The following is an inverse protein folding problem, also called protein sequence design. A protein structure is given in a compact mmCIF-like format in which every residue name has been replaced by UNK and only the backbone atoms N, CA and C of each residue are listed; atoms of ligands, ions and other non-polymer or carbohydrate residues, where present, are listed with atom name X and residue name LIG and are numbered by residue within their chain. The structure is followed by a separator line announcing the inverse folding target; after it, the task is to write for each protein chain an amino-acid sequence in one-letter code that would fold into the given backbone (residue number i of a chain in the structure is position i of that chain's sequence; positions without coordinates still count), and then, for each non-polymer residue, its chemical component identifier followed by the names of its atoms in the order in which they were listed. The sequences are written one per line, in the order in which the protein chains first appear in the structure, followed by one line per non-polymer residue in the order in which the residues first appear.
data_IF_497514028681
#
_entry.id   IF_497514028681
#
_cell.length_a   1.000
_cell.length_b   1.000
_cell.length_c   1.000
_cell.angle_alpha   90.00
_cell.angle_beta   90.00
_cell.angle_gamma   90.00
#
_symmetry.space_group_name_H-M   'P 1'
#
loop_
_entity.id
_entity.type
_entity.pdbx_description
1 polymer ?
#
# COMPACT_ATOMS: atom_id res chain seq x y z
N UNK A 1 -12.10 30.14 -32.25
CA UNK A 1 -11.49 29.19 -32.67
C UNK A 1 -9.85 29.48 -32.19
N UNK A 2 -9.36 30.23 -32.25
CA UNK A 2 -7.75 30.14 -31.54
C UNK A 2 -7.33 29.84 -29.86
N UNK A 3 -8.04 29.26 -28.92
CA UNK A 3 -8.11 29.49 -27.77
C UNK A 3 -8.16 27.90 -27.63
N UNK A 4 -9.09 27.08 -28.01
CA UNK A 4 -8.82 25.52 -27.62
C UNK A 4 -8.00 24.55 -27.55
N UNK A 5 -6.68 25.45 -28.71
CA UNK A 5 -6.20 24.53 -29.34
C UNK A 5 -4.75 24.48 -28.29
N UNK A 6 -4.62 25.67 -27.44
CA UNK A 6 -3.37 25.90 -26.34
C UNK A 6 -3.35 25.15 -25.25
N UNK A 7 -4.88 24.75 -24.71
CA UNK A 7 -5.31 24.04 -23.18
C UNK A 7 -4.53 22.42 -23.19
N UNK A 8 -4.58 21.89 -25.13
CA UNK A 8 -4.49 20.55 -25.00
C UNK A 8 -2.62 20.32 -25.20
N UNK A 9 -2.40 21.17 -25.44
CA UNK A 9 -0.63 21.29 -25.60
C UNK A 9 0.49 21.26 -23.98
N UNK A 10 -0.75 22.22 -23.16
CA UNK A 10 0.16 22.03 -21.82
C UNK A 10 0.06 20.99 -20.72
N UNK A 11 -1.08 19.62 -21.71
CA UNK A 11 -1.21 18.35 -21.12
C UNK A 11 -0.15 17.67 -21.52
N UNK A 12 0.46 17.22 -22.42
CA UNK A 12 1.28 16.27 -22.87
C UNK A 12 3.05 17.07 -22.32
N UNK A 13 3.22 18.65 -21.35
CA UNK A 13 4.03 18.25 -21.12
C UNK A 13 4.96 18.00 -20.02
N UNK A 14 3.81 17.78 -18.91
CA UNK A 14 4.02 16.96 -17.59
C UNK A 14 4.21 15.22 -17.87
N UNK A 15 4.25 14.55 -18.80
CA UNK A 15 4.88 13.58 -19.35
C UNK A 15 6.15 13.00 -19.49
N UNK A 16 6.99 14.45 -19.73
CA UNK A 16 8.01 13.73 -20.10
C UNK A 16 9.40 13.45 -19.19
N UNK A 17 8.42 13.88 -18.08
CA UNK A 17 9.79 13.97 -16.81
C UNK A 17 10.01 12.27 -16.30
N UNK A 18 9.00 11.29 -16.46
CA UNK A 18 9.22 10.05 -15.97
C UNK A 18 9.17 9.21 -17.23
N UNK A 19 10.33 9.07 -17.35
CA UNK A 19 10.31 7.65 -18.48
C UNK A 19 11.00 7.75 -19.46
N UNK A 20 11.66 7.50 -20.50
CA UNK A 20 11.88 7.54 -22.06
C UNK A 20 10.53 6.12 -22.40
N UNK A 21 9.59 7.04 -22.83
CA UNK A 21 8.48 6.71 -23.73
C UNK A 21 8.10 5.19 -23.74
N UNK A 22 6.88 5.27 -22.93
CA UNK A 22 5.89 4.09 -23.33
C UNK A 22 4.51 5.25 -24.04
N UNK A 23 4.27 4.77 -24.88
CA UNK A 23 3.18 5.26 -25.54
C UNK A 23 2.14 5.97 -24.36
N UNK A 24 1.91 7.49 -24.69
CA UNK A 24 0.71 8.20 -23.97
C UNK A 24 -0.78 7.66 -23.68
N UNK A 25 -1.25 6.72 -24.41
CA UNK A 25 -2.08 6.19 -24.92
C UNK A 25 -2.71 5.25 -23.81
N UNK A 26 -2.44 5.01 -22.81
CA UNK A 26 -2.50 3.42 -21.76
C UNK A 26 -2.57 3.48 -20.58
N UNK A 27 -2.62 5.31 -19.99
CA UNK A 27 -2.18 5.65 -18.56
C UNK A 27 -4.23 6.49 -18.68
N UNK A 28 -4.69 5.28 -17.23
CA UNK A 28 -6.14 6.37 -17.23
C UNK A 28 -6.51 7.46 -16.17
N UNK A 29 -7.16 8.23 -16.91
CA UNK A 29 -6.75 9.32 -16.22
C UNK A 29 -7.98 9.57 -15.21
N UNK A 30 -7.70 9.07 -13.78
CA UNK A 30 -8.78 9.34 -12.58
C UNK A 30 -9.22 11.16 -12.42
N UNK A 31 -9.97 11.78 -12.54
CA UNK A 31 -10.13 13.17 -12.03
C UNK A 31 -10.45 13.19 -10.42
N UNK A 32 -9.43 13.46 -9.70
CA UNK A 32 -9.97 13.80 -8.28
C UNK A 32 -9.65 15.52 -7.92
N UNK A 33 -10.10 16.49 -8.92
CA UNK A 33 -9.80 18.00 -8.44
C UNK A 33 -10.97 17.89 -7.66
N UNK A 34 -11.24 19.17 -6.38
CA UNK A 34 -11.72 19.61 -5.63
C UNK A 34 -12.18 18.37 -4.81
N UNK A 35 -11.22 17.30 -3.77
CA UNK A 35 -11.59 16.27 -3.47
C UNK A 35 -12.90 16.56 -2.32
N UNK A 36 -14.10 16.70 -2.25
CA UNK A 36 -14.97 16.76 -1.06
C UNK A 36 -16.09 16.15 -0.57
N UNK A 37 -15.91 14.55 -0.98
CA UNK A 37 -16.82 13.91 -0.74
C UNK A 37 -16.69 13.29 1.02
N UNK A 38 -17.85 13.26 1.64
CA UNK A 38 -17.63 13.34 3.25
C UNK A 38 -18.35 11.98 3.36
N UNK A 39 -19.93 11.90 2.36
CA UNK A 39 -20.37 10.78 3.33
C UNK A 39 -19.72 9.51 3.02
N UNK A 40 -18.59 8.98 3.49
CA UNK A 40 -17.87 7.44 3.55
C UNK A 40 -19.24 6.60 3.73
N UNK A 41 -19.85 6.96 4.84
CA UNK A 41 -20.65 5.83 5.62
C UNK A 41 -21.87 5.45 4.64
N UNK A 42 -22.48 6.01 3.47
CA UNK A 42 -23.23 5.87 2.62
C UNK A 42 -22.40 4.84 1.40
N UNK A 43 -21.34 5.44 1.11
CA UNK A 43 -21.01 4.88 -0.06
C UNK A 43 -19.99 3.30 0.58
N UNK A 44 -19.57 3.14 1.78
CA UNK A 44 -18.99 2.13 2.56
C UNK A 44 -20.24 1.32 3.59
N UNK A 45 -19.72 -0.33 3.61
CA UNK A 45 -20.35 -1.04 4.43
C UNK A 45 -19.92 -2.34 4.51
N UNK A 46 -19.89 -2.77 5.96
CA UNK A 46 -19.71 -3.64 6.50
C UNK A 46 -20.11 -5.21 6.54
N UNK A 47 -19.53 -6.05 5.60
CA UNK A 47 -19.77 -7.29 4.78
C UNK A 47 -19.34 -8.41 5.88
N UNK A 48 -17.94 -8.55 6.44
CA UNK A 48 -17.73 -9.29 7.23
C UNK A 48 -16.98 -8.78 8.22
N UNK A 49 -16.89 -9.48 9.76
CA UNK A 49 -16.13 -9.37 10.67
C UNK A 49 -15.32 -10.49 11.14
N UNK A 50 -14.31 -10.36 10.81
CA UNK A 50 -13.35 -11.74 11.82
C UNK A 50 -12.32 -10.88 13.06
N UNK A 51 -12.39 -11.37 14.35
CA UNK A 51 -12.35 -10.66 14.95
C UNK A 51 -10.54 -11.97 15.37
N UNK A 52 -9.49 -11.12 16.03
CA UNK A 52 -8.28 -11.87 15.86
C UNK A 52 -8.36 -12.41 17.20
N UNK A 53 -7.53 -13.93 17.42
CA UNK A 53 -7.60 -14.52 18.80
C UNK A 53 -6.57 -13.64 19.49
N UNK A 54 -7.38 -13.46 20.71
CA UNK A 54 -6.15 -12.96 21.50
C UNK A 54 -5.89 -14.00 22.40
N UNK A 55 -4.65 -14.75 22.72
CA UNK A 55 -4.17 -15.51 23.62
C UNK A 55 -2.70 -14.87 24.13
N UNK A 56 -1.61 -14.88 24.70
CA UNK A 56 -0.18 -15.38 25.40
C UNK A 56 0.40 -14.91 24.09
N UNK A 57 0.23 -16.22 23.34
CA UNK A 57 1.20 -16.47 21.83
C UNK A 57 0.40 -15.64 20.98
N UNK A 58 -0.74 -15.05 20.85
CA UNK A 58 -1.29 -14.14 19.68
C UNK A 58 -1.36 -12.34 19.81
N UNK A 59 -0.84 -12.08 21.07
CA UNK A 59 -1.32 -10.84 21.68
C UNK A 59 -0.64 -9.51 20.34
N UNK A 60 -1.60 -8.50 19.89
CA UNK A 60 -0.71 -8.41 18.62
C UNK A 60 -0.57 -7.03 19.23
N UNK A 61 0.20 -5.72 19.00
CA UNK A 61 0.19 -4.48 18.92
C UNK A 61 0.03 -3.34 17.99
N UNK A 62 0.93 -3.24 17.17
CA UNK A 62 0.58 -2.38 15.86
C UNK A 62 0.82 -2.65 14.57
N UNK A 63 0.20 -2.96 13.86
CA UNK A 63 0.62 -4.03 12.68
C UNK A 63 1.12 -2.50 11.33
N UNK A 64 2.30 -2.80 10.86
CA UNK A 64 3.14 -1.95 10.14
C UNK A 64 2.91 -2.79 8.77
N UNK A 65 2.53 -3.86 8.13
CA UNK A 65 1.45 -4.53 7.01
C UNK A 65 0.13 -5.39 7.37
N UNK A 66 -0.51 -5.66 6.93
CA UNK A 66 -1.99 -6.80 6.70
C UNK A 66 -1.67 -7.30 5.85
N UNK A 67 -2.10 -8.28 5.62
CA UNK A 67 -2.21 -8.86 4.02
C UNK A 67 -3.17 -10.00 4.28
N UNK A 68 -4.18 -10.76 3.53
CA UNK A 68 -5.41 -11.44 3.14
C UNK A 68 -5.14 -11.84 2.35
N UNK A 69 -4.54 -13.28 2.30
CA UNK A 69 -3.77 -14.33 1.51
C UNK A 69 -4.39 -15.58 1.26
N UNK A 70 -5.42 -16.63 0.19
CA UNK A 70 -6.14 -17.23 0.39
C UNK A 70 -6.52 -17.83 1.76
N UNK A 71 -6.69 -18.02 2.73
CA UNK A 71 -7.00 -18.66 3.97
C UNK A 71 -6.36 -17.97 5.01
N UNK A 72 -5.26 -16.93 4.78
CA UNK A 72 -4.81 -16.58 5.80
C UNK A 72 -4.66 -15.30 5.79
N UNK A 73 -4.75 -14.98 7.31
CA UNK A 73 -4.38 -13.14 7.58
C UNK A 73 -3.37 -12.92 8.00
N UNK A 74 -2.24 -12.51 7.31
CA UNK A 74 -0.94 -12.24 8.05
C UNK A 74 -0.62 -10.99 8.42
N UNK A 75 -0.13 -10.65 9.40
CA UNK A 75 0.35 -9.28 10.65
C UNK A 75 1.21 -9.15 10.94
N UNK A 76 2.05 -8.63 10.49
CA UNK A 76 3.10 -7.89 10.52
C UNK A 76 3.56 -6.89 11.94
N UNK A 77 4.09 -7.49 12.94
CA UNK A 77 3.96 -6.62 13.95
C UNK A 77 4.78 -5.75 14.08
N UNK A 78 4.72 -4.15 14.38
CA UNK A 78 5.78 -3.49 14.01
C UNK A 78 6.89 -3.61 15.57
N UNK A 79 6.43 -3.39 16.61
CA UNK A 79 7.04 -3.47 18.03
C UNK A 79 7.52 -4.90 18.07
N UNK A 80 6.73 -6.23 17.83
CA UNK A 80 7.04 -7.34 18.37
C UNK A 80 8.09 -7.68 17.09
N UNK A 81 7.95 -7.25 15.71
CA UNK A 81 9.12 -7.49 14.66
C UNK A 81 8.72 -9.19 14.49
N UNK A 82 7.33 -9.51 14.57
CA UNK A 82 7.48 -10.54 14.04
C UNK A 82 6.15 -10.75 13.31
N UNK A 83 6.10 -11.94 12.37
CA UNK A 83 4.66 -12.20 11.29
C UNK A 83 4.37 -13.10 12.17
N UNK A 84 2.25 -12.82 12.26
CA UNK A 84 1.60 -13.73 12.97
C UNK A 84 0.43 -14.23 11.79
N UNK A 85 0.35 -15.11 12.22
CA UNK A 85 -0.30 -15.77 10.63
C UNK A 85 -1.94 -16.42 11.73
N UNK A 86 -3.08 -16.05 11.25
CA UNK A 86 -4.33 -16.29 11.70
C UNK A 86 -5.44 -16.81 10.52
N UNK A 87 -5.68 -17.97 11.04
CA UNK A 87 -7.14 -18.60 9.72
C UNK A 87 -7.95 -17.31 9.53
N UNK A 88 -8.11 -17.05 8.47
CA UNK A 88 -9.24 -15.88 7.72
C UNK A 88 -10.51 -15.99 7.78
N UNK A 89 -10.84 -17.50 8.04
CA UNK A 89 -12.58 -17.84 8.34
C UNK A 89 -12.88 -17.33 9.69
N UNK A 90 -12.01 -18.01 10.67
CA UNK A 90 -12.39 -17.62 12.40
C UNK A 90 -11.55 -16.56 13.15
N UNK A 91 -10.80 -16.35 12.68
CA UNK A 91 -9.84 -15.42 13.61
C UNK A 91 -9.25 -16.00 14.30
N UNK A 92 -8.71 -17.70 14.18
CA UNK A 92 -7.69 -18.47 15.18
C UNK A 92 -6.21 -18.33 14.67
N UNK A 93 -5.29 -17.99 15.72
CA UNK A 93 -3.91 -17.80 15.90
C UNK A 93 -3.63 -19.62 14.98
N UNK A 94 -2.42 -19.72 14.16
CA UNK A 94 -2.01 -20.62 14.05
C UNK A 94 -0.95 -20.72 13.86
N UNK A 95 0.16 -19.97 13.35
CA UNK A 95 1.37 -19.91 14.20
C UNK A 95 2.15 -18.36 13.90
N UNK A 96 3.32 -18.40 14.59
CA UNK A 96 4.02 -17.07 14.23
C UNK A 96 5.12 -17.56 13.23
N UNK A 97 5.78 -17.17 12.32
CA UNK A 97 7.12 -16.77 11.03
C UNK A 97 8.06 -16.13 11.82
N UNK A 98 9.02 -16.76 11.57
CA UNK A 98 10.23 -16.79 12.05
C UNK A 98 10.86 -16.07 13.78
N UNK A 99 11.75 -15.40 14.15
CA UNK A 99 11.99 -15.11 14.99
C UNK A 99 13.15 -13.92 15.40
N UNK A 100 13.22 -13.21 16.12
CA UNK A 100 14.59 -11.86 16.16
C UNK A 100 15.77 -12.87 16.70
N UNK A 101 16.44 -12.65 15.97
CA UNK A 101 17.95 -13.04 16.13
C UNK A 101 18.87 -13.35 15.02
N UNK A 102 19.95 -13.92 15.34
CA UNK A 102 20.59 -14.15 14.01
C UNK A 102 21.50 -15.95 13.52
N UNK A 103 20.22 -16.34 13.67
CA UNK A 103 20.57 -17.76 12.93
C UNK A 103 19.95 -17.51 11.80
N UNK A 104 19.97 -18.66 11.12
CA UNK A 104 19.66 -18.77 9.44
C UNK A 104 18.43 -18.69 9.76
N UNK A 105 17.69 -18.90 10.58
CA UNK A 105 15.92 -18.68 10.69
C UNK A 105 15.17 -17.96 11.14
N UNK A 106 16.27 -16.71 11.82
CA UNK A 106 15.83 -15.55 12.45
C UNK A 106 15.93 -14.27 11.67
N UNK A 107 15.54 -13.50 11.84
CA UNK A 107 15.63 -12.07 11.31
C UNK A 107 16.39 -11.06 12.19
N UNK A 108 17.17 -10.25 12.06
CA UNK A 108 17.43 -9.16 12.76
C UNK A 108 16.46 -8.03 12.77
N UNK A 109 16.13 -7.71 11.54
CA UNK A 109 15.32 -6.74 11.56
C UNK A 109 14.34 -6.90 10.25
N UNK A 110 12.69 -6.89 10.81
CA UNK A 110 11.41 -7.10 10.05
C UNK A 110 11.18 -6.02 9.02
N UNK A 111 11.76 -6.28 8.02
CA UNK A 111 11.52 -5.06 7.20
C UNK A 111 10.54 -4.70 6.08
N UNK A 112 10.11 -6.38 5.55
CA UNK A 112 8.69 -6.64 4.84
C UNK A 112 8.41 -8.22 4.56
N UNK A 113 7.51 -8.57 4.37
CA UNK A 113 7.11 -9.72 3.87
C UNK A 113 6.55 -9.95 2.57
N UNK A 114 6.20 -11.24 1.92
CA UNK A 114 5.81 -11.16 0.43
C UNK A 114 4.90 -12.78 0.44
N UNK A 115 4.15 -12.91 0.33
CA UNK A 115 3.26 -14.40 0.13
C UNK A 115 2.98 -14.97 -0.80
N UNK A 116 3.46 -16.43 -1.58
CA UNK A 116 3.14 -16.98 -2.72
C UNK A 116 2.57 -17.94 -2.56
N UNK A 117 1.59 -18.11 -2.38
CA UNK A 117 0.83 -18.97 -2.32
C UNK A 117 0.65 -20.25 -3.39
N UNK A 118 0.89 -19.38 -5.10
CA UNK A 118 1.03 -20.93 -5.29
C UNK A 118 2.16 -21.79 -5.21
N UNK A 119 3.18 -21.64 -4.82
CA UNK A 119 4.43 -22.21 -4.16
C UNK A 119 4.04 -22.83 -2.43
N UNK A 120 3.17 -22.44 -1.73
CA UNK A 120 3.22 -22.02 -0.42
C UNK A 120 4.50 -21.75 0.38
N UNK A 121 4.84 -20.42 -0.01
CA UNK A 121 5.70 -19.89 0.20
C UNK A 121 5.66 -18.47 1.10
N UNK A 122 6.10 -18.37 2.55
CA UNK A 122 5.91 -16.94 3.30
C UNK A 122 7.74 -16.13 2.88
N UNK A 123 7.70 -15.20 2.81
CA UNK A 123 9.34 -14.76 2.34
C UNK A 123 9.85 -13.26 3.61
N UNK A 124 10.34 -14.04 4.47
CA UNK A 124 10.66 -12.33 5.26
C UNK A 124 11.91 -11.83 4.53
N UNK A 125 12.00 -10.47 4.32
CA UNK A 125 13.16 -9.60 3.76
C UNK A 125 13.63 -8.71 5.12
N UNK A 126 14.80 -9.17 5.71
CA UNK A 126 15.75 -8.29 6.90
C UNK A 126 17.02 -7.93 5.94
N UNK A 127 17.71 -6.93 6.73
CA UNK A 127 19.22 -6.80 6.38
C UNK A 127 20.23 -7.46 5.86
N UNK A 128 19.93 -8.85 6.22
CA UNK A 128 20.43 -9.87 5.36
C UNK A 128 20.09 -10.35 4.53
N UNK A 129 19.02 -9.94 3.47
CA UNK A 129 18.61 -11.00 2.55
C UNK A 129 17.16 -11.49 2.83
N UNK A 130 16.67 -12.52 2.02
CA UNK A 130 15.78 -13.15 2.60
C UNK A 130 15.37 -14.27 2.77
N UNK A 131 14.33 -14.76 4.02
CA UNK A 131 14.52 -16.06 4.36
C UNK A 131 12.67 -16.47 3.86
N UNK A 132 12.46 -17.99 3.96
CA UNK A 132 11.66 -18.74 2.92
C UNK A 132 11.50 -19.25 3.96
N UNK A 133 9.76 -19.61 4.14
CA UNK A 133 9.38 -19.82 5.00
C UNK A 133 7.78 -20.84 4.41
N UNK A 134 7.43 -22.14 5.01
CA UNK A 134 6.33 -22.91 4.77
C UNK A 134 5.38 -22.12 5.09
N UNK A 135 4.54 -22.03 4.11
CA UNK A 135 3.07 -21.15 4.34
C UNK A 135 2.07 -21.91 5.35
N UNK A 136 2.37 -23.54 5.03
CA UNK A 136 1.25 -24.43 6.06
C UNK A 136 1.70 -24.24 7.34
N UNK A 137 2.16 -23.93 7.80
CA UNK A 137 2.82 -24.61 9.34
C UNK A 137 4.37 -23.27 10.04
N UNK A 138 5.01 -22.29 9.18
CA UNK A 138 5.90 -21.55 9.08
C UNK A 138 7.15 -21.74 9.25
N UNK A 139 7.08 -22.91 9.02
CA UNK A 139 8.54 -23.94 9.26
C UNK A 139 9.75 -23.22 8.71
N UNK A 140 11.06 -22.80 9.16
CA UNK A 140 11.92 -22.61 7.92
C UNK A 140 12.54 -23.65 6.96
N UNK A 141 12.72 -22.97 5.82
CA UNK A 141 13.79 -23.77 4.46
C UNK A 141 14.48 -23.48 4.00
N UNK A 142 14.98 -22.09 4.10
CA UNK A 142 16.34 -21.35 3.36
C UNK A 142 15.96 -20.05 3.83
N UNK A 143 17.45 -19.56 3.64
CA UNK A 143 17.84 -18.36 3.48
C UNK A 143 18.44 -18.14 2.04
N UNK A 144 18.34 -16.64 1.63
CA UNK A 144 18.40 -16.24 -0.10
C UNK A 144 19.41 -14.68 0.63
N UNK A 145 20.69 -15.26 0.20
CA UNK A 145 21.21 -13.53 0.51
C UNK A 145 21.63 -13.01 -0.87
N UNK A 146 21.27 -13.15 -1.73
CA UNK A 146 21.39 -12.49 -3.27
C UNK A 146 20.56 -11.36 -2.78
N UNK A 147 20.42 -10.59 -2.42
CA UNK A 147 19.73 -9.16 -2.02
C UNK A 147 21.11 -8.22 -1.71
N UNK A 148 21.37 -9.06 -0.26
CA UNK A 148 22.25 -7.98 0.75
C UNK A 148 23.98 -8.15 -0.75
N UNK A 149 24.09 -8.53 -1.45
CA UNK A 149 25.15 -8.76 -2.15
C UNK A 149 25.64 -7.12 -2.98
N UNK A 150 24.62 -6.25 -3.19
CA UNK A 150 24.15 -5.33 -2.86
C UNK A 150 24.10 -3.81 -2.12
N UNK A 151 24.61 -4.40 -0.88
CA UNK A 151 24.26 -3.13 0.56
C UNK A 151 22.49 -3.37 0.56
N UNK A 152 22.45 -3.48 1.80
CA UNK A 152 21.08 -3.57 2.54
C UNK A 152 19.76 -2.53 2.60
N UNK A 153 20.04 -1.51 1.32
CA UNK A 153 19.72 -0.64 0.69
C UNK A 153 18.03 -0.94 0.36
N UNK A 154 17.54 -2.30 0.45
CA UNK A 154 16.31 -2.05 -0.23
C UNK A 154 15.13 -2.36 0.86
N UNK A 155 13.73 -1.55 1.50
CA UNK A 155 12.88 -2.17 2.54
C UNK A 155 11.82 -2.65 2.35
N UNK A 156 11.67 -2.73 0.49
CA UNK A 156 10.34 -3.69 0.52
C UNK A 156 10.33 -4.43 -0.57
N UNK A 157 9.94 -5.17 -1.00
CA UNK A 157 9.79 -6.41 -2.15
C UNK A 157 8.35 -7.00 -2.77
N UNK A 158 8.14 -7.19 -4.35
CA UNK A 158 7.23 -8.15 -4.22
C UNK A 158 7.92 -8.64 -5.39
N UNK A 159 7.23 -10.27 -5.20
CA UNK A 159 7.33 -11.46 -5.78
C UNK A 159 6.68 -10.99 -7.05
N UNK A 160 7.28 -11.03 -8.72
CA UNK A 160 5.99 -11.18 -9.40
C UNK A 160 6.14 -12.22 -10.58
N UNK A 161 5.63 -13.16 -10.73
CA UNK A 161 6.42 -14.22 -11.19
C UNK A 161 7.90 -14.83 -11.22
N UNK A 162 8.55 -14.82 -11.96
CA UNK A 162 10.12 -15.07 -11.91
C UNK A 162 11.28 -13.63 -11.09
N UNK A 163 10.57 -12.76 -11.35
CA UNK A 163 10.96 -11.46 -10.97
C UNK A 163 10.91 -10.90 -9.55
N UNK A 164 11.54 -10.47 -8.79
CA UNK A 164 11.44 -9.45 -7.95
C UNK A 164 11.17 -8.51 -8.02
N UNK A 165 10.21 -7.38 -7.41
CA UNK A 165 10.92 -5.66 -7.55
C UNK A 165 11.34 -5.53 -5.80
N UNK A 166 11.90 -4.68 -6.09
CA UNK A 166 12.75 -4.19 -4.83
C UNK A 166 12.57 -2.32 -4.56
N UNK A 167 12.13 -2.12 -3.74
CA UNK A 167 12.32 -0.27 -3.44
C UNK A 167 13.33 -0.31 -2.55
N UNK A 168 14.00 0.73 -2.80
CA UNK A 168 14.79 1.37 -1.72
C UNK A 168 14.43 3.19 -1.62
N UNK A 169 14.42 3.69 -0.47
CA UNK A 169 14.01 4.97 0.25
C UNK A 169 15.57 5.91 -0.25
N UNK A 170 16.90 5.53 -0.69
CA UNK A 170 18.14 5.72 -0.41
C UNK A 170 18.81 5.57 -1.43
N UNK A 171 18.31 4.83 -2.54
CA UNK A 171 19.27 4.75 -3.96
C UNK A 171 18.62 5.94 -5.23
N UNK A 172 19.51 6.10 -5.81
CA UNK A 172 19.76 7.05 -7.11
C UNK A 172 18.18 6.52 -7.96
N UNK A 173 17.75 5.04 -7.53
CA UNK A 173 16.26 4.47 -8.58
C UNK A 173 16.07 3.50 -7.23
N UNK A 174 14.62 4.01 -7.21
CA UNK A 174 13.54 3.72 -6.23
C UNK A 174 12.94 2.55 -6.54
N UNK A 175 12.53 1.96 -7.19
CA UNK A 175 12.44 0.50 -8.29
C UNK A 175 13.40 -0.22 -8.71
N UNK A 176 13.82 -1.62 -8.42
CA UNK A 176 14.74 -2.47 -9.33
C UNK A 176 14.02 -3.97 -9.25
N UNK A 177 14.61 -4.55 -10.12
CA UNK A 177 14.36 -5.63 -10.21
C UNK A 177 15.52 -7.15 -9.99
N UNK A 178 15.16 -7.93 -9.84
CA UNK A 178 16.14 -8.96 -9.01
C UNK A 178 15.82 -9.91 -9.82
N UNK A 179 16.35 -10.40 -11.25
CA UNK A 179 16.00 -11.57 -11.77
C UNK A 179 16.52 -12.99 -11.66
N UNK A 180 15.94 -14.17 -11.90
CA UNK A 180 15.98 -15.29 -11.32
C UNK A 180 17.46 -15.43 -11.67
N UNK A 181 18.04 -15.26 -12.51
CA UNK A 181 19.76 -15.32 -12.71
C UNK A 181 21.03 -14.47 -11.82
N UNK A 182 19.79 -13.45 -10.62
CA UNK A 182 20.38 -13.27 -9.84
C UNK A 182 21.45 -11.71 -9.97
N UNK A 183 20.70 -11.40 -11.36
CA UNK A 183 21.30 -9.66 -12.31
C UNK A 183 19.86 -8.73 -11.29
N UNK A 184 20.48 -8.00 -11.27
CA UNK A 184 19.80 -6.65 -10.21
C UNK A 184 19.24 -5.36 -11.65
N UNK A 185 18.55 -5.07 -11.65
CA UNK A 185 18.03 -3.84 -13.19
C UNK A 185 17.39 -2.82 -12.56
N UNK A 186 17.77 -1.96 -12.43
CA UNK A 186 17.22 -0.57 -12.29
C UNK A 186 15.86 0.32 -13.08
N UNK A 187 14.88 -0.08 -12.34
CA UNK A 187 13.39 0.49 -13.49
C UNK A 187 12.88 1.52 -13.47
N UNK A 188 13.17 2.26 -11.76
CA UNK A 188 12.34 3.84 -11.61
C UNK A 188 13.71 4.73 -11.43
N UNK A 189 14.25 5.59 -12.08
CA UNK A 189 14.95 6.75 -11.75
C UNK A 189 14.20 7.62 -10.08
N UNK A 190 14.84 7.48 -9.16
CA UNK A 190 13.95 8.73 -8.42
C UNK A 190 13.55 9.74 -8.59
N UNK A 191 12.80 10.30 -8.61
CA UNK A 191 12.34 11.28 -8.94
C UNK A 191 12.04 12.18 -7.48
N UNK A 192 12.54 13.38 -7.16
CA UNK A 192 12.28 14.59 -5.99
C UNK A 192 13.52 13.80 -4.31
N UNK A 193 12.41 14.08 -3.45
CA UNK A 193 12.96 14.11 -2.24
C UNK A 193 12.56 11.92 -1.85
N UNK A 194 13.64 12.35 -0.98
CA UNK A 194 13.86 10.60 -0.22
C UNK A 194 13.06 10.97 0.61
N UNK A 195 12.02 9.76 0.80
CA UNK A 195 11.09 9.86 2.21
C UNK A 195 10.96 8.68 2.88
N UNK A 196 11.67 9.28 4.38
CA UNK A 196 12.39 7.90 5.01
C UNK A 196 10.58 7.42 5.25
N UNK A 197 9.49 8.07 5.68
CA UNK A 197 8.28 7.14 5.72
C UNK A 197 8.18 5.68 4.92
N UNK A 198 8.75 4.71 4.97
CA UNK A 198 9.12 3.58 4.22
C UNK A 198 7.50 2.79 4.59
N UNK A 199 7.02 2.12 5.77
CA UNK A 199 5.60 2.00 6.16
C UNK A 199 4.55 2.26 5.21
N UNK A 200 4.52 3.10 4.42
CA UNK A 200 3.99 3.41 3.74
C UNK A 200 3.91 3.25 1.91
N UNK A 201 5.08 2.49 1.61
CA UNK A 201 5.09 1.86 0.44
C UNK A 201 4.01 0.74 -0.13
N UNK A 202 3.34 0.79 -0.84
CA UNK A 202 2.50 -0.44 -1.28
C UNK A 202 3.22 -1.19 -2.55
N UNK A 203 3.00 -2.43 -2.54
CA UNK A 203 2.96 -3.05 -4.11
C UNK A 203 1.95 -4.39 -3.72
N UNK A 204 1.10 -4.65 -4.29
CA UNK A 204 -0.31 -5.46 -4.54
C UNK A 204 0.17 -6.74 -5.63
N UNK A 205 -0.72 -7.32 -5.35
CA UNK A 205 -0.61 -8.78 -6.11
C UNK A 205 -1.43 -8.34 -7.60
N UNK A 206 -2.00 -7.20 -7.99
CA UNK A 206 -2.28 -6.82 -8.95
C UNK A 206 -1.03 -5.97 -9.88
N UNK A 207 0.15 -6.03 -9.32
CA UNK A 207 0.94 -5.79 -9.84
C UNK A 207 1.05 -3.71 -9.75
N UNK A 208 0.22 -3.63 -9.15
CA UNK A 208 0.60 -2.19 -8.97
C UNK A 208 2.02 -1.37 -7.86
N UNK A 209 2.52 -0.54 -8.72
CA UNK A 209 3.79 -0.10 -8.38
C UNK A 209 3.37 1.83 -7.81
N UNK A 210 3.63 2.05 -6.37
CA UNK A 210 2.85 3.21 -5.99
C UNK A 210 3.94 4.41 -7.05
N UNK A 211 4.04 5.75 -7.00
CA UNK A 211 4.98 6.92 -7.40
C UNK A 211 5.48 7.07 -6.63
N UNK A 212 6.90 7.49 -6.90
CA UNK A 212 7.64 8.53 -6.07
C UNK A 212 6.79 10.05 -5.60
N UNK A 213 7.14 10.12 -4.39
CA UNK A 213 6.89 11.85 -4.08
C UNK A 213 6.38 12.79 -4.68
N UNK A 214 5.66 13.46 -5.06
CA UNK A 214 5.28 14.33 -5.72
C UNK A 214 4.92 13.99 -7.31
N UNK A 215 5.16 12.63 -7.34
CA UNK A 215 4.32 11.87 -8.35
C UNK A 215 3.05 11.10 -7.98
N UNK A 216 2.09 11.17 -9.21
CA UNK A 216 0.48 10.84 -9.34
C UNK A 216 0.56 9.81 -9.97
N UNK A 217 0.95 9.06 -10.65
CA UNK A 217 1.15 8.03 -11.54
C UNK A 217 1.38 6.80 -11.25
N UNK A 218 0.77 5.99 -11.16
CA UNK A 218 0.25 5.01 -10.57
C UNK A 218 0.66 3.70 -12.00
N UNK A 219 2.04 2.86 -11.61
CA UNK A 219 2.60 2.26 -12.32
C UNK A 219 2.24 0.75 -12.56
N UNK A 220 2.15 -0.05 -13.69
CA UNK A 220 1.95 -1.36 -13.26
C UNK A 220 2.85 -2.16 -13.80
N UNK A 221 3.70 -3.39 -12.93
CA UNK A 221 4.68 -4.27 -13.36
C UNK A 221 3.89 -5.59 -14.62
N UNK A 222 4.47 -5.18 -15.90
CA UNK A 222 4.26 -6.70 -16.82
C UNK A 222 5.83 -6.46 -17.26
N UNK A 223 5.80 -7.87 -17.95
CA UNK A 223 7.24 -8.64 -18.97
C UNK A 223 8.36 -7.48 -18.91
N UNK A 224 8.60 -7.40 -17.38
CA UNK A 224 10.02 -7.08 -17.22
C UNK A 224 10.05 -5.48 -17.09
N UNK A 225 8.96 -4.45 -17.36
CA UNK A 225 9.15 -3.43 -17.31
C UNK A 225 7.65 -2.43 -16.62
N UNK A 226 7.96 -1.08 -15.99
CA UNK A 226 6.97 -0.12 -15.15
C UNK A 226 6.26 0.08 -16.60
N UNK A 227 4.64 0.21 -16.31
CA UNK A 227 3.79 1.08 -17.48
C UNK A 227 3.08 1.53 -16.34
N UNK A 228 2.67 3.11 -17.26
CA UNK A 228 1.83 4.06 -16.25
C UNK A 228 0.74 3.43 -16.24
N UNK A 229 -0.43 2.66 -15.77
CA UNK A 229 -1.75 2.44 -15.51
C UNK A 229 -2.62 3.78 -15.43
N UNK A 230 -2.94 4.14 -13.90
CA UNK A 230 -3.43 5.44 -13.31
C UNK A 230 -2.82 6.55 -13.19
N UNK A 231 -3.56 8.02 -13.92
CA UNK A 231 -2.50 9.19 -13.45
C UNK A 231 -3.89 9.15 -12.28
N UNK A 232 -3.68 9.91 -10.75
CA UNK A 232 -4.95 10.50 -10.28
C UNK A 232 -4.41 12.38 -10.47
N UNK A 233 -5.48 13.13 -11.01
CA UNK A 233 -5.34 14.42 -11.43
C UNK A 233 -6.01 15.09 -10.77
N UNK A 234 -4.85 15.77 -9.73
CA UNK A 234 -5.37 16.80 -9.01
C UNK A 234 -5.65 18.23 -9.11
N UNK A 235 -4.96 18.42 -10.65
CA UNK A 235 -5.23 19.82 -11.51
C UNK A 235 -4.11 20.63 -10.76
N UNK A 236 -4.38 21.81 -10.15
CA UNK A 236 -3.25 22.75 -9.90
C UNK A 236 -3.36 22.49 -8.12
N UNK A 237 -3.91 21.45 -7.80
CA UNK A 237 -4.00 21.10 -6.24
C UNK A 237 -2.41 20.32 -5.80
N UNK A 238 -2.42 19.37 -7.32
CA UNK A 238 -1.07 18.76 -7.10
C UNK A 238 0.30 19.67 -7.00
N UNK A 239 1.17 18.96 -6.09
CA UNK A 239 2.42 19.48 -5.87
C UNK A 239 3.37 20.05 -7.09
N UNK A 240 3.59 20.79 -7.53
CA UNK A 240 3.84 21.46 -8.62
C UNK A 240 5.82 21.27 -8.40
N UNK A 241 6.16 20.90 -9.80
CA UNK A 241 7.61 20.39 -10.01
C UNK A 241 8.58 21.31 -9.34
N UNK A 242 8.95 21.98 -9.30
CA UNK A 242 9.22 23.35 -8.56
C UNK A 242 9.78 23.42 -7.26
N UNK A 243 8.93 22.47 -6.64
CA UNK A 243 8.93 21.96 -5.32
C UNK A 243 8.94 20.83 -5.13
N UNK A 244 9.73 20.25 -5.64
CA UNK A 244 10.41 18.58 -6.00
C UNK A 244 12.02 18.65 -5.56
N UNK A 245 12.27 18.90 -4.97
CA UNK A 245 13.69 19.14 -4.14
C UNK A 245 14.43 18.17 -3.90
N UNK A 246 15.55 18.21 -3.97
CA UNK A 246 16.87 16.73 -3.66
C UNK A 246 17.29 17.16 -2.17
N UNK A 247 16.74 18.46 -1.52
CA UNK A 247 17.04 18.83 0.05
C UNK A 247 15.66 18.65 0.52
N UNK A 248 15.51 18.11 1.37
CA UNK A 248 14.49 18.04 2.80
C UNK A 248 14.89 18.96 3.33
N UNK A 249 15.35 20.23 3.70
CA UNK A 249 15.33 20.89 4.50
C UNK A 249 14.94 22.20 3.78
N UNK A 250 14.47 22.70 2.07
CA UNK A 250 14.26 23.22 1.63
C UNK A 250 12.36 23.07 1.53
N UNK A 251 12.18 21.78 1.35
CA UNK A 251 10.91 21.20 1.52
C UNK A 251 10.02 21.83 2.98
N UNK A 252 10.45 21.82 4.01
CA UNK A 252 9.97 22.33 5.48
C UNK A 252 9.57 23.14 5.82
N UNK A 253 10.63 24.14 4.72
CA UNK A 253 10.28 25.66 5.07
C UNK A 253 9.59 26.66 3.96
N UNK A 254 8.55 25.98 3.09
CA UNK A 254 7.38 26.48 2.18
C UNK A 254 6.00 25.96 3.22
N UNK A 255 5.76 27.08 3.63
CA UNK A 255 4.21 26.82 4.13
C UNK A 255 3.31 26.58 2.73
N UNK A 256 3.89 27.12 1.43
CA UNK A 256 3.42 26.40 -0.33
C UNK A 256 3.24 25.05 0.11
N UNK A 257 3.92 24.46 0.97
CA UNK A 257 4.17 22.50 0.68
C UNK A 257 2.07 22.21 1.40
N UNK A 258 2.14 23.20 2.56
CA UNK A 258 0.75 22.98 3.24
C UNK A 258 -0.46 23.01 2.38
N UNK A 259 -0.27 23.54 0.76
CA UNK A 259 -1.90 23.18 0.32
C UNK A 259 -2.02 22.19 -0.74
N UNK A 260 -0.81 21.47 -1.03
CA UNK A 260 -1.07 20.65 -1.90
C UNK A 260 -0.92 19.44 -1.62
N UNK A 261 -1.57 18.20 -3.02
CA UNK A 261 -1.69 16.57 -2.59
C UNK A 261 0.04 16.22 -3.19
N UNK A 262 0.66 15.55 -2.19
CA UNK A 262 2.04 15.23 -2.34
C UNK A 262 2.20 13.81 -2.73
N UNK A 263 1.49 12.85 -2.08
CA UNK A 263 2.08 11.38 -2.66
C UNK A 263 1.12 10.15 -2.82
N UNK A 264 1.08 9.20 -2.77
CA UNK A 264 -0.07 8.21 -2.92
C UNK A 264 0.59 7.53 -2.13
N UNK A 265 0.09 6.92 -0.60
CA UNK A 265 0.85 5.98 0.07
C UNK A 265 0.49 4.58 0.28
N UNK A 266 -1.32 4.33 -0.50
CA UNK A 266 -1.33 3.02 -0.63
C UNK A 266 -2.41 3.08 -1.95
N UNK A 267 -2.81 2.00 -2.61
CA UNK A 267 -3.25 1.61 -3.58
C UNK A 267 -3.56 0.21 -3.61
N UNK A 268 -4.91 -0.11 -3.48
CA UNK A 268 -5.35 -1.21 -4.04
C UNK A 268 -6.34 -1.38 -4.85
N UNK A 269 -6.63 -2.31 -5.48
CA UNK A 269 -7.25 -2.51 -6.71
C UNK A 269 -7.77 -3.54 -6.71
N UNK A 270 -9.29 -4.42 -7.02
CA UNK A 270 -9.90 -5.53 -7.68
C UNK A 270 -10.63 -5.08 -9.03
N UNK A 271 -11.49 -6.26 -9.60
CA UNK A 271 -11.58 -5.93 -11.28
C UNK A 271 -12.83 -4.77 -10.99
N UNK A 272 -13.46 -4.09 -9.99
CA UNK A 272 -14.79 -2.77 -9.61
C UNK A 272 -13.77 -2.08 -9.92
N UNK A 273 -13.13 -1.53 -8.63
CA UNK A 273 -12.50 -0.55 -7.30
C UNK A 273 -11.03 -0.63 -7.49
N UNK A 274 -10.81 0.60 -7.68
CA UNK A 274 -9.41 1.20 -6.86
C UNK A 274 -9.46 2.12 -5.93
N UNK A 275 -9.05 1.87 -4.59
CA UNK A 275 -8.75 2.41 -3.73
C UNK A 275 -7.12 2.90 -3.76
N UNK A 276 -7.11 4.89 -3.70
CA UNK A 276 -5.55 5.27 -2.77
C UNK A 276 -6.25 6.01 -1.69
N UNK A 277 -5.26 5.60 -0.82
CA UNK A 277 -5.06 7.10 0.31
C UNK A 277 -3.70 8.16 -0.05
N UNK A 278 -4.19 9.28 0.08
CA UNK A 278 -3.34 10.17 -0.08
C UNK A 278 -3.13 11.29 0.52
N UNK A 279 -1.36 11.46 1.00
CA UNK A 279 -1.31 12.64 1.26
C UNK A 279 -1.27 14.39 0.88
N UNK A 280 -2.97 14.83 1.71
CA UNK A 280 -2.73 15.93 0.66
C UNK A 280 -2.53 17.55 1.31
N UNK A 281 -3.39 18.43 1.47
CA UNK A 281 -3.38 19.74 1.96
C UNK A 281 -2.95 19.57 3.59
N UNK A 282 -2.30 20.36 4.43
CA UNK A 282 -1.83 20.25 5.72
C UNK A 282 -1.96 18.83 6.42
N UNK A 283 -0.82 18.23 5.19
CA UNK A 283 -0.89 16.49 6.05
C UNK A 283 -1.72 15.67 5.65
N UNK A 284 -2.85 16.11 5.56
CA UNK A 284 -3.83 15.45 6.20
C UNK A 284 -4.28 14.78 5.03
N UNK A 285 -4.80 12.89 5.08
CA UNK A 285 -5.09 11.86 4.45
C UNK A 285 -6.40 12.11 3.76
N UNK A 286 -6.38 11.72 2.62
CA UNK A 286 -7.66 11.35 1.88
C UNK A 286 -7.58 10.14 0.80
N UNK A 287 -9.38 9.95 1.32
CA UNK A 287 -8.99 8.60 0.20
C UNK A 287 -10.07 9.02 -1.15
N UNK A 288 -9.42 8.22 -2.19
CA UNK A 288 -9.84 8.10 -3.23
C UNK A 288 -10.59 6.70 -3.62
N UNK A 289 -11.56 6.27 -4.01
CA UNK A 289 -12.53 5.65 -4.85
C UNK A 289 -13.15 5.69 -6.01
N UNK A 290 -12.17 4.63 -6.73
CA UNK A 290 -12.53 4.87 -8.29
C UNK A 290 -13.24 3.19 -8.95
N UNK A 291 -15.01 3.69 -9.33
CA UNK A 291 -15.98 2.90 -10.06
C UNK A 291 -14.92 2.60 -11.13
N UNK A 292 -14.33 1.46 -11.71
CA UNK A 292 -13.71 1.43 -13.14
C UNK A 292 -14.34 1.19 -14.36
N UNK A 293 -16.29 0.61 -13.38
CA UNK A 293 -17.20 0.69 -14.52
C UNK A 293 -17.65 1.98 -15.16
N UNK A 294 -17.93 3.00 -13.75
CA UNK A 294 -18.87 3.76 -13.78
C UNK A 294 -17.95 4.90 -14.25
N UNK A 295 -16.45 5.06 -14.60
CA UNK A 295 -15.56 5.84 -14.50
C UNK A 295 -15.99 7.27 -13.79
N UNK A 296 -16.36 6.83 -12.51
CA UNK A 296 -16.57 7.57 -11.68
C UNK A 296 -15.47 7.71 -10.11
N UNK A 297 -15.06 8.57 -9.72
CA UNK A 297 -13.99 9.13 -8.16
C UNK A 297 -14.83 9.52 -7.44
N UNK A 298 -14.58 8.95 -6.24
CA UNK A 298 -15.17 9.65 -4.69
C UNK A 298 -13.79 9.68 -3.93
N UNK A 299 -14.06 10.63 -4.24
CA UNK A 299 -12.59 11.35 -3.66
C UNK A 299 -12.71 12.79 -2.63
N UNK A 300 -12.10 12.25 -1.01
CA UNK A 300 -12.20 13.02 -0.06
C UNK A 300 -11.53 12.89 1.21
N UNK A 301 -11.18 14.05 2.48
CA UNK A 301 -10.68 13.91 3.67
C UNK A 301 -11.11 12.40 4.22
N UNK A 302 -9.71 11.84 4.44
CA UNK A 302 -10.01 10.43 5.62
C UNK A 302 -11.06 10.92 6.86
N UNK A 303 -12.01 10.72 7.02
CA UNK A 303 -12.79 11.00 8.26
C UNK A 303 -12.12 9.61 9.22
N UNK A 304 -11.79 10.26 9.79
CA UNK A 304 -10.81 9.36 11.00
C UNK A 304 -12.02 8.63 12.02
N UNK A 305 -13.79 9.12 12.27
CA UNK A 305 -14.54 8.85 12.80
C UNK A 305 -15.17 7.33 12.38
N UNK A 306 -14.67 6.76 11.01
CA UNK A 306 -14.87 5.99 9.87
C UNK A 306 -14.17 4.69 11.40
N UNK A 307 -12.84 5.14 11.72
CA UNK A 307 -12.23 3.75 12.54
C UNK A 307 -11.95 2.75 11.75
N UNK A 308 -11.81 3.02 10.89
CA UNK A 308 -11.14 1.51 10.06
C UNK A 308 -9.68 2.14 9.35
N UNK A 309 -9.07 1.32 8.68
CA UNK A 309 -7.43 1.26 7.98
C UNK A 309 -7.91 0.56 7.13
N UNK A 310 -7.88 0.57 5.91
CA UNK A 310 -7.73 -0.34 4.54
C UNK A 310 -6.38 -1.14 4.75
N UNK A 311 -6.31 -2.20 4.32
CA UNK A 311 -4.78 -2.92 4.27
C UNK A 311 -5.03 -3.70 3.19
N UNK A 312 -5.49 -4.35 2.65
CA UNK A 312 -5.53 -5.34 1.85
C UNK A 312 -6.97 -5.31 1.06
N UNK A 313 -7.06 -6.18 -0.43
CA UNK A 313 -7.73 -5.85 -1.68
C UNK A 313 -8.54 -7.52 -1.93
N UNK A 314 -9.74 -8.06 -1.91
CA UNK A 314 -9.51 -8.78 -3.14
C UNK A 314 -11.06 -8.87 -3.82
N UNK A 315 -11.16 -9.49 -4.30
CA UNK A 315 -12.17 -9.25 -5.52
C UNK A 315 -13.83 -9.00 -5.16
N UNK A 316 -13.94 -9.32 -3.64
CA UNK A 316 -15.26 -8.91 -3.33
C UNK A 316 -15.20 -7.55 -2.45
N UNK A 317 -14.35 -6.88 -2.07
CA UNK A 317 -14.36 -6.11 -1.49
C UNK A 317 -12.49 -5.63 -0.54
N UNK A 318 -12.91 -4.88 0.33
CA UNK A 318 -10.96 -4.03 0.96
C UNK A 318 -11.45 -4.94 2.21
N UNK A 319 -10.36 -5.19 2.85
CA UNK A 319 -10.29 -5.16 4.32
C UNK A 319 -9.62 -4.04 4.61
N UNK A 320 -10.01 -3.93 6.06
CA UNK A 320 -9.70 -3.26 6.83
C UNK A 320 -8.94 -3.90 8.31
N UNK A 321 -8.84 -3.25 8.89
CA UNK A 321 -8.17 -3.06 10.52
C UNK A 321 -9.33 -2.12 11.27
N UNK A 322 -9.89 -2.82 12.28
CA UNK A 322 -10.24 -1.90 13.34
C UNK A 322 -9.81 -2.43 14.58
N UNK A 323 -9.53 -1.13 15.50
CA UNK A 323 -8.75 -1.49 16.71
C UNK A 323 -9.77 -1.29 17.75
N UNK A 324 -9.97 -2.64 18.49
CA UNK A 324 -11.32 -2.08 19.13
C UNK A 324 -10.87 -1.22 20.62
N UNK A 325 -10.02 -0.97 21.35
CA UNK A 325 -10.10 -0.41 22.33
C UNK A 325 -9.56 1.50 21.41
N UNK A 326 -9.50 1.70 20.39
CA UNK A 326 -9.52 3.07 19.41
C UNK A 326 -11.16 3.13 18.68
N UNK A 327 -11.89 2.38 19.07
CA UNK A 327 -12.72 2.45 18.19
C UNK A 327 -13.91 3.37 18.78
N UNK A 328 -14.39 4.71 18.25
CA UNK A 328 -14.78 5.35 18.53
C UNK A 328 -17.02 4.92 19.09
N UNK A 329 -17.24 5.25 19.78
CA UNK A 329 -19.10 4.87 19.31
C UNK A 329 -19.61 6.30 18.58
N UNK A 330 -19.01 6.93 18.06
CA UNK A 330 -19.37 8.07 17.14
C UNK A 330 -19.35 7.30 15.84
N UNK A 331 -18.65 6.67 15.22
CA UNK A 331 -18.16 5.76 14.09
C UNK A 331 -19.72 5.05 13.53
N UNK A 332 -19.99 5.41 12.56
CA UNK A 332 -21.06 5.31 11.71
C UNK A 332 -21.61 3.15 11.81
N UNK A 333 -19.83 2.65 11.65
CA UNK A 333 -20.48 1.64 12.07
C UNK A 333 -20.28 0.95 13.45
N UNK A 334 -20.57 1.71 14.22
CA UNK A 334 -20.37 1.37 15.54
C UNK A 334 -21.92 -0.11 15.85
N UNK A 335 -22.89 0.75 15.14
CA UNK A 335 -24.18 -0.83 15.57
C UNK A 335 -23.71 -1.39 15.29
N UNK A 336 -22.97 -2.08 14.02
CA UNK A 336 -22.50 -3.38 13.40
C UNK A 336 -21.80 -4.17 14.03
N UNK A 337 -20.63 -3.05 14.59
CA UNK A 337 -19.68 -4.03 15.65
C UNK A 337 -19.29 -3.84 17.31
N UNK A 338 -20.55 -3.13 17.54
CA UNK A 338 -20.29 -3.34 19.11
C UNK A 338 -20.64 -4.39 20.06
N UNK A 339 -20.95 -5.61 19.59
CA UNK A 339 -21.09 -6.96 20.37
C UNK A 339 -20.01 -7.71 19.73
N UNK A 340 -18.88 -7.50 19.02
CA UNK A 340 -17.87 -7.81 18.61
C UNK A 340 -16.92 -7.09 19.21
N UNK A 341 -17.27 -5.84 19.42
CA UNK A 341 -15.95 -5.01 20.12
C UNK A 341 -15.98 -5.15 21.32
N UNK A 342 -17.10 -5.66 22.25
CA UNK A 342 -16.94 -6.23 23.55
C UNK A 342 -16.52 -7.31 23.79
N UNK A 343 -16.96 -7.89 22.69
CA UNK A 343 -16.58 -9.84 23.36
C UNK A 343 -15.03 -9.83 22.32
N UNK A 344 -14.14 -9.04 21.98
CA UNK A 344 -13.00 -9.13 21.37
C UNK A 344 -12.44 -7.77 21.62
N UNK A 345 -12.06 -7.62 22.78
CA UNK A 345 -11.32 -6.12 23.25
C UNK A 345 -10.07 -5.68 22.86
N UNK A 346 -8.77 -6.62 22.80
CA UNK A 346 -7.99 -6.56 22.97
C UNK A 346 -6.92 -6.48 21.61
N UNK A 347 -6.96 -7.46 20.68
CA UNK A 347 -6.79 -7.36 19.38
C UNK A 347 -7.19 -6.69 18.41
N UNK A 348 -7.28 -6.68 17.01
CA UNK A 348 -7.23 -5.65 16.11
C UNK A 348 -8.41 -7.17 15.54
N UNK A 349 -9.62 -6.61 14.70
CA UNK A 349 -10.85 -7.41 14.24
C UNK A 349 -10.19 -6.89 12.92
N UNK A 350 -10.42 -7.93 11.75
CA UNK A 350 -10.45 -7.34 10.36
C UNK A 350 -12.15 -7.49 10.24
N UNK A 351 -12.06 -6.39 9.02
CA UNK A 351 -13.22 -6.34 8.92
C UNK A 351 -13.57 -6.24 7.10
N UNK A 352 -14.08 -6.76 6.60
CA UNK A 352 -14.35 -6.26 5.03
C UNK A 352 -15.64 -5.55 4.64
N UNK A 353 -15.28 -4.81 3.88
CA UNK A 353 -15.75 -3.33 3.17
C UNK A 353 -16.28 -3.62 1.90
N UNK A 354 -17.34 -3.62 1.44
CA UNK A 354 -18.25 -3.21 0.71
C UNK A 354 -18.47 -1.96 0.10
N UNK A 355 -18.52 -1.71 -1.02
CA UNK A 355 -18.76 -0.50 -1.65
C UNK A 355 -20.24 -0.34 -2.20
N UNK A 356 -21.17 0.35 -2.11
CA UNK A 356 -22.40 0.36 -2.38
C UNK A 356 -22.60 0.89 -3.67
N UNK A 357 -22.88 0.29 -4.48
CA UNK A 357 -22.78 1.08 -6.07
C UNK A 357 -23.91 2.03 -6.06
N UNK A 358 -23.77 2.61 -6.72
CA UNK A 358 -24.45 4.15 -7.35
C UNK A 358 -25.06 5.23 -5.58
N UNK A 359 -24.26 6.02 -5.82
CA UNK A 359 -24.59 6.96 -5.16
C UNK A 359 -25.03 8.30 -6.38
N UNK A 360 -26.27 8.84 -6.60
CA UNK A 360 -26.64 9.33 -6.98
C UNK A 360 -25.98 10.76 -6.95
#
# INVERSE_FOLDING_TARGET
MKKVLFALFSLCACMVACTENPSATECEVIDVKQPKFTNWASLLSIAEVVPLENTNSSLLTVASKCRVEGNLILFQDFKLKSLFVFDKHNGKFKYEVGKVGYSESEHVDFLDFSVDTEHSLITILDERGTTLFDENNGKFLRRDRSINKAGTDYCRFMVVGNDTLLYSPYKDYSISKLSQDKRIEDLRKRNGIQMENERFFSMDDNNLVLPDYGCFVIDTYKKGKLYPKYLLNFGSEALPEKYISDKYDDFEKTDNMKRYFKSVQMCFENSKWLYALVVGPQQKYYMVFYDKNLKKAYAGPLDIELGISIVDVDETGFWALVYPMEFSERSPFYPSLKDKLKAYPNNPMLVKIKLNGQLD
#
